data_IF_351652223875
#
_entry.id   IF_351652223875
#
_cell.length_a   1.000
_cell.length_b   1.000
_cell.length_c   1.000
_cell.angle_alpha   90.00
_cell.angle_beta   90.00
_cell.angle_gamma   90.00
#
_symmetry.space_group_name_H-M   'P 1'
#
loop_
_entity.id
_entity.type
_entity.pdbx_description
1 polymer ?
#
# COMPACT_ATOMS: atom_id res chain seq x y z
N UNK A 1 -4.47 10.37 21.94
CA UNK A 1 -3.40 9.19 21.24
C UNK A 1 -3.97 9.27 19.49
N UNK A 2 -3.14 9.37 18.94
CA UNK A 2 -3.41 9.70 17.31
C UNK A 2 -3.45 8.23 16.80
N UNK A 3 -4.34 7.77 16.30
CA UNK A 3 -4.81 6.79 15.01
C UNK A 3 -3.98 7.07 13.98
N UNK A 4 -3.06 5.78 13.99
CA UNK A 4 -2.36 5.56 12.73
C UNK A 4 -2.90 5.06 11.71
N UNK A 5 -3.33 6.09 10.41
CA UNK A 5 -4.20 6.41 9.50
C UNK A 5 -3.40 4.99 8.06
N UNK A 6 -1.85 5.13 8.53
CA UNK A 6 -1.29 4.46 7.23
C UNK A 6 -1.65 2.80 7.13
N UNK A 7 -1.90 1.86 5.91
CA UNK A 7 -1.88 1.07 5.99
C UNK A 7 -0.85 0.57 4.74
N UNK A 8 0.63 0.24 6.24
CA UNK A 8 1.81 -0.56 5.48
C UNK A 8 1.50 -1.96 4.88
N UNK A 9 2.38 -2.82 3.56
CA UNK A 9 1.91 -3.59 3.68
C UNK A 9 2.29 -4.68 4.57
N UNK A 10 2.95 -4.51 5.06
CA UNK A 10 3.44 -5.84 6.20
C UNK A 10 2.37 -5.47 7.38
N UNK A 11 1.97 -4.77 8.02
CA UNK A 11 0.16 -4.68 8.20
C UNK A 11 -0.46 -5.14 8.14
N UNK A 12 -0.92 -5.22 6.97
CA UNK A 12 -2.19 -5.62 6.03
C UNK A 12 -2.06 -7.17 5.81
N UNK A 13 0.03 -7.89 5.42
CA UNK A 13 -0.29 -9.14 5.04
C UNK A 13 0.87 -9.50 6.33
N UNK A 14 0.54 -9.60 7.32
CA UNK A 14 1.61 -9.90 8.18
C UNK A 14 1.85 -11.44 8.13
N UNK A 15 1.28 -12.11 7.78
CA UNK A 15 1.84 -13.64 7.36
C UNK A 15 2.77 -13.81 6.00
N UNK A 16 3.00 -12.88 5.78
CA UNK A 16 3.96 -12.54 4.19
C UNK A 16 5.19 -11.93 4.96
N UNK A 17 5.36 -11.13 5.85
CA UNK A 17 6.45 -10.85 6.54
C UNK A 17 7.62 -10.88 5.58
N UNK A 18 8.21 -12.14 5.56
CA UNK A 18 9.58 -12.59 5.37
C UNK A 18 9.66 -12.26 3.96
N UNK A 19 8.40 -12.96 2.77
CA UNK A 19 8.69 -12.96 1.51
C UNK A 19 8.66 -11.58 1.17
N UNK A 20 7.97 -10.42 1.74
CA UNK A 20 7.67 -8.75 2.02
C UNK A 20 9.27 -8.60 1.76
N UNK A 21 9.85 -9.30 2.63
CA UNK A 21 11.10 -8.39 3.18
C UNK A 21 12.16 -8.89 1.96
N UNK A 22 11.39 -10.50 1.70
CA UNK A 22 12.81 -11.05 0.39
C UNK A 22 12.73 -10.23 -0.84
N UNK A 23 11.19 -10.01 -1.48
CA UNK A 23 11.00 -9.48 -2.83
C UNK A 23 11.28 -7.82 -2.95
N UNK A 24 11.41 -7.25 -2.02
CA UNK A 24 11.64 -6.36 -1.67
C UNK A 24 12.76 -5.34 -2.85
N UNK A 25 14.06 -6.29 -1.76
CA UNK A 25 15.23 -6.77 -2.59
C UNK A 25 15.74 -7.22 -3.74
N UNK A 26 14.87 -8.47 -3.97
CA UNK A 26 15.30 -9.33 -5.14
C UNK A 26 14.24 -9.35 -6.59
N UNK A 27 13.13 -8.59 -6.00
CA UNK A 27 12.30 -8.60 -7.42
C UNK A 27 11.87 -6.93 -7.73
N UNK A 28 12.42 -6.38 -8.60
CA UNK A 28 12.27 -5.41 -9.28
C UNK A 28 10.70 -4.77 -9.52
N UNK A 29 10.01 -5.41 -9.92
CA UNK A 29 8.75 -5.74 -10.17
C UNK A 29 7.84 -5.28 -8.44
N UNK A 30 8.30 -6.09 -7.72
CA UNK A 30 7.91 -6.02 -6.40
C UNK A 30 7.93 -4.65 -6.04
N UNK A 31 8.82 -4.51 -6.38
CA UNK A 31 9.74 -3.19 -5.23
C UNK A 31 8.69 -2.03 -5.83
N UNK A 32 8.88 -1.94 -7.48
CA UNK A 32 8.17 -0.98 -7.67
C UNK A 32 6.32 -0.67 -7.29
N UNK A 33 5.90 -1.75 -7.19
CA UNK A 33 4.17 -1.62 -6.87
C UNK A 33 4.45 -1.47 -5.25
N UNK A 34 5.63 -2.09 -4.62
CA UNK A 34 5.42 -1.68 -3.12
C UNK A 34 5.83 -0.41 -3.14
N UNK A 35 6.41 0.36 -3.35
CA UNK A 35 6.68 2.16 -3.43
C UNK A 35 5.73 2.44 -3.83
N UNK A 36 5.03 2.12 -5.25
CA UNK A 36 3.48 2.75 -5.10
C UNK A 36 2.39 3.00 -4.49
N UNK A 37 2.02 1.53 -4.17
CA UNK A 37 1.32 1.30 -2.55
C UNK A 37 1.44 2.26 -2.36
N UNK A 38 2.90 2.62 -1.17
CA UNK A 38 2.95 2.94 -0.35
C UNK A 38 2.73 4.66 -0.86
N UNK A 39 3.30 5.17 -1.50
CA UNK A 39 3.08 6.77 -2.24
C UNK A 39 1.57 6.86 -2.09
N UNK A 40 0.69 5.62 -2.83
CA UNK A 40 -1.02 6.32 -2.36
C UNK A 40 -1.44 6.23 -1.00
N UNK A 41 -0.88 5.31 0.30
CA UNK A 41 -1.12 5.27 0.97
C UNK A 41 -0.89 6.95 1.81
N UNK A 42 0.24 7.15 1.53
CA UNK A 42 0.20 8.24 2.11
C UNK A 42 -0.64 9.66 1.48
N UNK A 43 -0.87 9.72 0.48
CA UNK A 43 -1.63 10.98 -0.06
C UNK A 43 -3.30 10.49 0.44
N UNK A 44 -3.45 9.01 0.16
CA UNK A 44 -4.76 8.80 1.34
C UNK A 44 -4.71 9.57 2.84
N UNK A 45 -3.66 9.30 3.43
CA UNK A 45 -3.67 9.48 4.73
C UNK A 45 -3.55 11.53 4.91
N UNK A 46 -3.26 11.94 4.44
CA UNK A 46 -3.14 13.51 4.11
C UNK A 46 -4.27 13.95 3.51
N UNK A 47 -4.81 13.46 2.76
CA UNK A 47 -6.30 13.69 2.31
C UNK A 47 -6.80 13.70 3.54
N UNK A 48 -7.10 12.80 3.75
CA UNK A 48 -8.01 12.20 5.10
C UNK A 48 -8.11 13.01 6.79
N UNK A 49 -6.34 13.36 6.54
CA UNK A 49 -5.87 14.40 7.98
C UNK A 49 -6.42 16.01 7.62
N UNK A 50 -6.98 16.42 6.16
CA UNK A 50 -7.03 17.70 5.89
C UNK A 50 -5.89 18.39 6.06
N UNK A 51 -4.84 17.91 5.53
CA UNK A 51 -3.39 18.58 5.29
C UNK A 51 -3.52 18.68 3.73
N UNK A 52 -4.13 18.20 3.41
CA UNK A 52 -3.96 18.54 1.35
C UNK A 52 -5.39 18.15 1.05
N UNK A 53 -5.99 19.00 0.20
CA UNK A 53 -7.12 19.47 0.17
C UNK A 53 -7.71 18.11 -1.67
N UNK A 54 -8.75 17.72 -1.30
CA UNK A 54 -9.01 16.94 -2.91
C UNK A 54 -10.68 16.74 -2.81
N UNK A 55 -11.20 16.18 -4.07
CA UNK A 55 -12.69 16.18 -4.08
C UNK A 55 -12.54 14.70 -3.55
N UNK A 56 -14.08 14.16 -2.89
CA UNK A 56 -14.43 12.70 -2.25
C UNK A 56 -13.85 11.93 -3.86
N UNK A 57 -14.42 12.54 -4.91
CA UNK A 57 -13.85 11.39 -6.14
C UNK A 57 -12.74 11.02 -6.29
N UNK A 58 -11.72 12.11 -5.75
CA UNK A 58 -10.36 11.79 -6.05
C UNK A 58 -9.99 10.62 -4.59
N UNK A 59 -10.60 11.30 -3.78
CA UNK A 59 -9.94 10.24 -2.43
C UNK A 59 -10.42 9.20 -3.16
N UNK A 60 -11.70 8.57 -3.35
CA UNK A 60 -12.02 7.53 -3.60
C UNK A 60 -11.11 6.96 -4.69
N UNK A 61 -11.07 7.60 -5.62
CA UNK A 61 -10.03 6.53 -6.78
C UNK A 61 -8.95 6.21 -6.09
N UNK A 62 -8.00 7.11 -5.34
CA UNK A 62 -6.99 6.43 -4.51
C UNK A 62 -7.00 6.15 -3.68
N UNK A 63 -8.05 5.43 -2.85
CA UNK A 63 -8.24 4.59 -1.92
C UNK A 63 -8.55 3.03 -3.16
N UNK A 64 -9.39 3.02 -4.22
CA UNK A 64 -9.55 2.34 -4.83
C UNK A 64 -8.41 1.57 -5.61
N UNK A 65 -7.52 2.20 -5.94
CA UNK A 65 -6.03 2.02 -6.56
C UNK A 65 -5.33 1.57 -5.37
N UNK A 66 -5.40 1.66 -4.22
CA UNK A 66 -4.53 1.40 -3.46
C UNK A 66 -4.66 -0.25 -3.08
N UNK A 67 -6.42 -0.33 -3.03
CA UNK A 67 -6.87 -1.85 -2.89
C UNK A 67 -6.13 -2.84 -3.99
N UNK A 68 -5.94 -2.42 -5.24
CA UNK A 68 -5.79 -2.64 -6.80
C UNK A 68 -4.33 -3.21 -6.09
N UNK A 69 -3.55 -2.35 -5.99
CA UNK A 69 -2.19 -2.36 -5.83
C UNK A 69 -1.86 -3.67 -4.42
N UNK A 70 -2.56 -3.41 -3.17
CA UNK A 70 -2.47 -4.74 -2.62
C UNK A 70 -2.98 -5.92 -2.84
N UNK A 71 -4.12 -5.98 -3.90
CA UNK A 71 -4.60 -7.51 -4.57
C UNK A 71 -3.39 -8.09 -5.51
N UNK A 72 -2.98 -7.09 -5.93
CA UNK A 72 -1.54 -7.32 -6.82
C UNK A 72 -0.32 -8.21 -5.92
N UNK A 73 0.33 -7.32 -5.36
CA UNK A 73 1.35 -7.74 -4.10
C UNK A 73 0.87 -9.07 -3.46
N UNK A 74 -0.13 -8.88 -2.98
CA UNK A 74 -0.66 -10.19 -2.70
C UNK A 74 -0.45 -11.67 -3.22
N UNK A 75 -0.87 -11.16 -4.55
CA UNK A 75 -1.11 -12.44 -5.72
C UNK A 75 0.85 -12.59 -6.20
N UNK A 76 1.44 -11.79 -5.95
CA UNK A 76 3.03 -12.13 -5.93
C UNK A 76 3.44 -13.00 -4.72
N UNK A 77 2.82 -12.49 -4.14
CA UNK A 77 2.86 -13.18 -2.59
C UNK A 77 2.66 -14.63 -2.41
N UNK A 78 1.65 -14.44 -3.22
CA UNK A 78 1.25 -16.02 -2.51
C UNK A 78 1.82 -17.46 -4.02
N UNK A 79 2.66 -16.82 -4.94
CA UNK A 79 3.08 -17.52 -5.80
C UNK A 79 4.75 -17.75 -5.16
N UNK A 80 4.98 -16.89 -4.24
CA UNK A 80 6.49 -17.13 -3.89
C UNK A 80 6.69 -17.49 -1.97
N UNK A 81 5.35 -18.10 -1.84
CA UNK A 81 5.47 -18.67 -0.70
C UNK A 81 5.57 -20.02 -0.47
#
# INVERSE_FOLDING_TARGET
MMTDLHHPLIAELPEYRDEIHRLKTADHHFRHLFDQYHEIDKEVVRIEQEVEAASDARLEELKIRRLRLKDDLHGILKKNR
#
